data_IF_207242378114
#
_entry.id   IF_207242378114
#
_cell.length_a   1.000
_cell.length_b   1.000
_cell.length_c   1.000
_cell.angle_alpha   90.00
_cell.angle_beta   90.00
_cell.angle_gamma   90.00
#
_symmetry.space_group_name_H-M   'P 1'
#
loop_
_entity.id
_entity.type
_entity.pdbx_description
1 polymer ?
#
# COMPACT_ATOMS: atom_id res chain seq x y z
N UNK A 1 18.68 -20.47 -9.16
CA UNK A 1 17.94 -19.29 -8.60
C UNK A 1 17.45 -18.14 -9.69
N UNK A 2 16.66 -18.46 -10.18
CA UNK A 2 16.14 -17.42 -10.90
C UNK A 2 15.56 -16.11 -10.50
N UNK A 3 16.42 -14.93 -10.95
CA UNK A 3 15.77 -14.06 -10.24
C UNK A 3 14.24 -13.71 -10.64
N UNK A 4 13.48 -14.40 -10.14
CA UNK A 4 12.14 -13.57 -9.90
C UNK A 4 12.64 -12.41 -10.45
N UNK A 5 12.10 -11.55 -11.32
CA UNK A 5 12.01 -9.92 -11.22
C UNK A 5 10.85 -9.85 -10.75
N UNK A 6 10.41 -9.93 -9.33
CA UNK A 6 9.12 -9.81 -8.99
C UNK A 6 9.06 -8.40 -9.85
N UNK A 7 7.85 -8.68 -10.07
CA UNK A 7 6.52 -7.41 -10.38
C UNK A 7 6.91 -6.63 -9.45
N UNK A 8 6.82 -5.26 -9.58
CA UNK A 8 6.61 -4.37 -8.68
C UNK A 8 5.14 -4.30 -8.73
N UNK A 9 4.54 -5.19 -8.31
CA UNK A 9 2.76 -5.04 -8.04
C UNK A 9 2.15 -5.22 -7.26
N UNK A 10 0.88 -5.37 -7.28
CA UNK A 10 0.01 -5.57 -5.42
C UNK A 10 0.43 -7.04 -5.48
N UNK A 11 0.16 -7.90 -6.05
CA UNK A 11 0.65 -9.08 -5.57
C UNK A 11 1.69 -9.40 -5.42
N UNK A 12 3.02 -9.71 -6.18
CA UNK A 12 3.99 -9.71 -5.36
C UNK A 12 4.27 -8.84 -3.98
N UNK A 13 4.39 -7.70 -4.13
CA UNK A 13 4.26 -7.21 -2.90
C UNK A 13 3.72 -8.09 -1.75
N UNK A 14 2.55 -8.06 -1.77
CA UNK A 14 1.30 -8.91 -0.81
C UNK A 14 1.62 -10.11 -0.15
N UNK A 15 2.65 -11.30 -1.45
CA UNK A 15 3.33 -12.25 -1.20
C UNK A 15 4.40 -12.03 -0.60
N UNK A 16 5.35 -11.30 -0.56
CA UNK A 16 6.65 -11.01 -0.10
C UNK A 16 6.52 -10.38 0.95
N UNK A 17 5.61 -9.81 1.50
CA UNK A 17 5.58 -9.45 2.93
C UNK A 17 4.66 -10.71 3.74
N UNK A 18 3.97 -11.69 2.92
CA UNK A 18 3.04 -12.72 3.86
C UNK A 18 2.21 -11.52 4.48
N UNK A 19 1.52 -10.59 3.50
CA UNK A 19 0.25 -9.88 4.39
C UNK A 19 -1.15 -11.23 3.97
N UNK A 20 -1.51 -10.85 5.28
CA UNK A 20 -2.96 -11.56 5.44
C UNK A 20 -3.84 -11.46 4.21
N UNK A 21 -4.96 -11.84 4.07
CA UNK A 21 -6.04 -11.77 3.31
C UNK A 21 -6.81 -10.34 3.61
N UNK A 22 -7.16 -10.53 5.65
CA UNK A 22 -8.10 -9.59 6.04
C UNK A 22 -7.18 -8.42 6.05
N UNK A 23 -5.68 -8.09 6.59
CA UNK A 23 -4.71 -7.26 6.32
C UNK A 23 -4.70 -6.27 4.35
N UNK A 24 -4.51 -7.08 3.79
CA UNK A 24 -4.38 -7.07 2.12
C UNK A 24 -6.16 -6.10 1.91
N UNK A 25 -7.05 -6.65 2.42
CA UNK A 25 -8.43 -5.76 2.42
C UNK A 25 -8.21 -4.27 3.35
N UNK A 26 -8.22 -4.50 3.99
CA UNK A 26 -7.59 -2.97 4.95
C UNK A 26 -6.88 -2.25 4.12
N UNK A 27 -5.61 -2.85 3.82
CA UNK A 27 -4.73 -1.98 2.59
C UNK A 27 -6.11 -1.31 1.41
N UNK A 28 -6.43 -2.20 0.60
CA UNK A 28 -7.30 -1.44 -0.64
C UNK A 28 -7.94 -0.94 -0.06
N UNK A 29 -8.97 -1.27 1.01
CA UNK A 29 -10.00 -0.03 1.62
C UNK A 29 -9.24 1.16 1.77
N UNK A 30 -8.46 1.30 2.40
CA UNK A 30 -7.32 2.53 2.77
C UNK A 30 -7.17 3.25 1.49
N UNK A 31 -6.70 2.79 0.10
CA UNK A 31 -6.53 3.08 -1.01
C UNK A 31 -7.49 3.75 -1.36
N UNK A 32 -9.12 2.89 -1.94
CA UNK A 32 -10.04 2.95 -2.21
C UNK A 32 -10.63 4.79 -1.70
N UNK A 33 -10.58 4.66 0.02
CA UNK A 33 -10.86 5.99 0.90
C UNK A 33 -10.39 7.11 0.28
N UNK A 34 -9.17 6.73 -0.41
CA UNK A 34 -8.18 8.20 -0.10
C UNK A 34 -8.59 8.32 -1.94
N UNK A 35 -9.22 7.62 -2.79
CA UNK A 35 -9.35 7.80 -4.01
C UNK A 35 -10.76 8.76 -4.11
N UNK A 36 -11.60 8.49 -3.45
CA UNK A 36 -12.59 8.94 -3.22
C UNK A 36 -12.61 10.31 -2.17
N UNK A 37 -11.74 10.32 -1.24
CA UNK A 37 -11.83 11.46 -0.44
C UNK A 37 -11.21 12.78 -1.49
N UNK A 38 -11.93 13.97 -1.60
CA UNK A 38 -11.42 15.16 -2.34
C UNK A 38 -9.84 15.76 -1.89
N UNK A 39 -9.77 15.52 -0.45
CA UNK A 39 -8.36 15.98 0.20
C UNK A 39 -6.96 14.99 -0.58
N UNK A 40 -5.97 15.82 -0.26
CA UNK A 40 -4.91 15.39 -0.19
C UNK A 40 -4.01 15.25 1.09
N UNK A 41 -3.49 14.09 1.20
CA UNK A 41 -2.91 13.38 2.62
C UNK A 41 -1.38 13.49 2.38
N UNK A 42 -0.85 13.80 3.18
CA UNK A 42 0.73 13.55 3.43
C UNK A 42 1.08 11.81 3.52
N UNK A 43 2.66 11.46 3.25
CA UNK A 43 2.98 10.26 3.28
C UNK A 43 3.12 9.40 5.04
N UNK A 44 3.07 10.42 5.55
CA UNK A 44 3.43 10.37 7.18
C UNK A 44 1.72 10.03 7.40
N UNK A 45 0.54 10.42 7.29
CA UNK A 45 -0.77 10.47 7.80
C UNK A 45 -1.23 9.06 7.05
N UNK A 46 -1.03 8.92 5.89
CA UNK A 46 -0.83 7.48 5.28
C UNK A 46 -0.49 6.53 5.83
N UNK A 47 0.66 6.64 6.15
CA UNK A 47 1.59 5.47 7.16
C UNK A 47 1.11 5.87 8.29
N UNK A 48 0.29 6.19 8.95
CA UNK A 48 0.16 6.25 10.08
C UNK A 48 -1.33 5.22 10.31
N UNK A 49 -2.65 5.74 9.59
CA UNK A 49 -3.57 5.18 9.46
C UNK A 49 -3.76 3.87 8.69
N UNK A 50 -2.79 3.56 8.24
CA UNK A 50 -2.16 1.99 7.30
C UNK A 50 -1.87 1.49 8.48
N UNK A 51 -1.17 1.39 9.58
CA UNK A 51 -0.20 1.04 10.16
C UNK A 51 -1.41 1.27 11.74
N UNK A 52 -2.36 2.09 11.44
CA UNK A 52 -3.36 1.71 12.79
C UNK A 52 -4.79 0.08 12.63
N UNK A 53 -4.80 0.14 11.16
CA UNK A 53 -5.68 -0.57 10.38
C UNK A 53 -5.26 -2.24 10.41
N UNK A 54 -3.81 -2.52 9.88
CA UNK A 54 -2.98 -3.87 10.09
C UNK A 54 -2.52 -4.31 11.03
N UNK A 55 -2.67 -6.21 10.83
CA UNK A 55 -2.10 -6.44 12.19
C UNK A 55 -0.90 -6.23 12.57
N UNK A 56 -0.01 -6.05 11.32
CA UNK A 56 1.51 -5.65 11.72
C UNK A 56 2.12 -4.47 10.60
N UNK A 57 2.46 -3.68 11.56
CA UNK A 57 3.38 -2.21 11.14
C UNK A 57 4.60 -2.01 10.46
N UNK A 58 4.22 -1.94 9.44
CA UNK A 58 5.16 -1.63 8.09
C UNK A 58 5.96 -0.29 8.21
N UNK A 59 7.43 -0.89 8.50
CA UNK A 59 8.23 0.21 8.38
C UNK A 59 8.40 1.13 7.37
N UNK A 60 8.90 2.48 7.20
CA UNK A 60 8.70 3.67 6.85
C UNK A 60 9.27 3.06 4.93
N UNK A 61 10.36 2.02 5.06
CA UNK A 61 10.95 1.62 3.64
C UNK A 61 9.64 0.89 3.18
N UNK A 62 8.86 -0.08 3.79
CA UNK A 62 8.45 -1.13 3.12
C UNK A 62 7.00 -0.18 2.94
N UNK A 63 6.52 0.94 3.77
CA UNK A 63 5.14 1.54 3.12
C UNK A 63 5.62 2.09 1.03
N UNK A 64 7.26 2.67 1.21
CA UNK A 64 7.50 2.92 -0.05
C UNK A 64 7.45 2.03 -1.15
N UNK A 65 7.60 0.59 -0.99
CA UNK A 65 7.52 -0.65 -1.35
C UNK A 65 6.26 -0.89 -1.57
N UNK A 66 5.23 -1.04 -0.39
CA UNK A 66 3.62 -0.41 -0.90
C UNK A 66 3.78 0.12 -2.00
N UNK A 67 3.74 1.32 -1.95
CA UNK A 67 3.52 2.84 -2.56
C UNK A 67 3.60 2.51 -4.34
N UNK A 68 4.79 2.01 -4.12
CA UNK A 68 5.44 1.43 -5.49
C UNK A 68 4.33 0.56 -6.08
N UNK A 69 4.33 -0.33 -5.71
CA UNK A 69 3.77 -2.01 -5.86
C UNK A 69 2.19 -1.03 -6.54
N UNK A 70 1.40 -0.55 -5.95
CA UNK A 70 0.10 -0.11 -5.83
C UNK A 70 -0.07 0.75 -6.97
N UNK A 71 0.90 1.18 -7.16
CA UNK A 71 1.31 2.44 -8.70
C UNK A 71 -0.28 2.02 -9.74
N UNK A 72 0.00 1.08 -10.36
CA UNK A 72 -1.18 0.54 -11.52
C UNK A 72 -2.37 0.37 -10.94
N UNK A 73 -2.51 -0.61 -9.66
CA UNK A 73 -3.54 -0.83 -8.68
C UNK A 73 -4.66 0.72 -8.63
N UNK A 74 -3.95 1.92 -7.98
CA UNK A 74 -4.69 2.59 -7.50
C UNK A 74 -3.96 3.74 -7.54
N UNK A 75 -3.97 4.10 -8.96
CA UNK A 75 -3.50 5.45 -9.54
C UNK A 75 -4.09 6.70 -9.34
N UNK A 76 -5.07 6.64 -8.65
CA UNK A 76 -6.07 7.95 -8.47
C UNK A 76 -5.62 8.09 -6.35
N UNK A 77 -5.44 6.94 -5.89
CA UNK A 77 -4.98 7.36 -4.61
C UNK A 77 -3.95 7.64 -4.05
N UNK A 78 -3.04 6.94 -5.44
CA UNK A 78 -1.71 7.48 -5.19
C UNK A 78 -0.98 8.97 -5.44
N UNK A 79 -1.85 9.76 -6.69
CA UNK A 79 -1.95 10.95 -6.75
C UNK A 79 -2.12 12.05 -5.32
N UNK A 80 -2.57 11.88 -4.60
CA UNK A 80 -3.32 12.33 -3.39
C UNK A 80 -2.40 12.11 -2.13
N UNK A 81 -1.48 11.36 -2.48
CA UNK A 81 -0.47 10.76 -1.26
C UNK A 81 0.84 11.94 -1.64
N UNK A 82 1.20 12.82 -0.46
CA UNK A 82 2.17 13.41 -0.53
C UNK A 82 3.40 13.36 0.13
#
# INVERSE_FOLDING_TARGET
MDELNLLKNRESFLLSYGVSAKDAHEIDHLFTEIALDDKEISLSEFSKKLNERITYQFAPKVIKELLEAYKEYEPVALSKIK
#
